data_IF_844211814063
#
_entry.id   IF_844211814063
#
_cell.length_a   1.000
_cell.length_b   1.000
_cell.length_c   1.000
_cell.angle_alpha   90.00
_cell.angle_beta   90.00
_cell.angle_gamma   90.00
#
_symmetry.space_group_name_H-M   'P 1'
#
loop_
_entity.id
_entity.type
_entity.pdbx_description
1 polymer ?
#
# COMPACT_ATOMS: atom_id res chain seq x y z
N UNK A 1 12.71 3.33 -29.06
CA UNK A 1 12.49 4.39 -28.72
C UNK A 1 12.16 4.64 -26.94
N UNK A 2 13.07 5.51 -26.34
CA UNK A 2 12.40 6.29 -25.15
C UNK A 2 11.68 7.32 -24.76
N UNK A 3 10.56 7.28 -24.33
CA UNK A 3 9.63 8.62 -23.97
C UNK A 3 9.06 9.01 -22.50
N UNK A 4 9.36 10.29 -22.16
CA UNK A 4 9.11 10.63 -20.76
C UNK A 4 7.86 11.30 -20.68
N UNK A 5 6.85 10.23 -20.24
CA UNK A 5 5.20 10.32 -20.16
C UNK A 5 5.31 11.14 -18.39
N UNK A 6 4.56 12.79 -18.37
CA UNK A 6 4.36 13.16 -17.63
C UNK A 6 2.71 12.95 -17.27
N UNK A 7 1.62 11.78 -16.34
CA UNK A 7 0.55 11.83 -16.02
C UNK A 7 0.19 12.53 -15.03
N UNK A 8 -0.76 12.83 -15.00
CA UNK A 8 -1.59 12.33 -13.31
C UNK A 8 -2.12 10.78 -13.05
N UNK A 9 -1.83 10.11 -12.10
CA UNK A 9 -2.37 8.85 -11.75
C UNK A 9 -3.77 8.87 -11.84
N UNK A 10 -4.61 7.96 -12.60
CA UNK A 10 -6.08 7.96 -12.39
C UNK A 10 -6.05 7.34 -10.51
N UNK A 11 -6.47 7.67 -9.70
CA UNK A 11 -6.16 7.52 -8.24
C UNK A 11 -7.55 8.23 -7.31
N UNK A 12 -8.03 7.94 -6.63
CA UNK A 12 -9.29 8.85 -5.57
C UNK A 12 -8.40 10.01 -4.95
N UNK A 13 -7.37 10.13 -4.88
CA UNK A 13 -6.92 11.14 -3.87
C UNK A 13 -4.97 10.94 -4.42
N UNK A 14 -5.15 12.22 -5.89
CA UNK A 14 -3.65 12.55 -6.17
C UNK A 14 -3.35 13.68 -6.74
N UNK A 15 -2.51 14.58 -6.23
CA UNK A 15 -2.61 15.79 -6.81
C UNK A 15 -1.36 16.31 -7.25
N UNK A 16 -0.55 14.82 -7.80
CA UNK A 16 1.07 14.83 -7.90
C UNK A 16 1.07 14.31 -9.16
N UNK A 17 1.94 14.98 -9.96
CA UNK A 17 2.45 14.75 -11.08
C UNK A 17 3.29 13.77 -11.22
N UNK A 18 3.48 13.14 -12.20
CA UNK A 18 4.01 11.53 -12.09
C UNK A 18 4.64 11.13 -13.34
N UNK A 19 6.10 11.62 -13.04
CA UNK A 19 6.82 11.13 -14.75
C UNK A 19 7.07 9.93 -14.52
N UNK A 20 6.43 9.00 -15.67
CA UNK A 20 7.26 7.53 -15.86
C UNK A 20 7.97 7.55 -17.57
N UNK A 21 8.89 6.98 -17.34
CA UNK A 21 9.91 6.46 -18.44
C UNK A 21 9.21 5.26 -19.06
N UNK A 22 8.89 5.48 -20.83
CA UNK A 22 8.58 4.25 -21.21
C UNK A 22 9.08 4.27 -22.49
N UNK A 23 9.66 2.49 -22.54
CA UNK A 23 10.07 2.72 -23.97
C UNK A 23 9.03 1.45 -25.22
N UNK A 24 9.08 2.50 -25.42
CA UNK A 24 8.47 1.55 -27.25
C UNK A 24 9.43 1.29 -28.30
N UNK A 25 8.90 0.15 -28.85
CA UNK A 25 9.15 -0.73 -30.08
C UNK A 25 8.05 -0.98 -30.86
N UNK A 26 8.04 -0.31 -32.42
CA UNK A 26 6.93 -0.41 -33.30
C UNK A 26 7.49 -1.75 -33.52
N UNK A 27 6.13 -2.18 -33.91
CA UNK A 27 5.35 -3.60 -34.87
C UNK A 27 5.77 -3.60 -36.07
N UNK A 28 6.01 -4.61 -36.91
CA UNK A 28 6.25 -4.46 -38.03
C UNK A 28 5.01 -3.90 -38.97
N UNK A 29 4.13 -4.01 -38.81
CA UNK A 29 2.90 -3.89 -39.46
C UNK A 29 1.52 -3.31 -38.41
N UNK A 30 0.76 -2.16 -38.86
CA UNK A 30 -0.78 -2.55 -37.74
C UNK A 30 -1.68 -3.69 -38.04
N UNK A 31 -2.27 -3.74 -37.01
CA UNK A 31 -3.05 -5.10 -36.50
C UNK A 31 -3.48 -5.24 -35.57
N UNK A 32 -5.05 -5.28 -35.00
CA UNK A 32 -5.96 -5.39 -34.38
C UNK A 32 -5.58 -6.43 -33.84
N UNK A 33 -4.70 -7.95 -34.22
CA UNK A 33 -4.72 -9.17 -33.57
C UNK A 33 -3.58 -9.40 -32.88
N UNK A 34 -2.74 -7.93 -32.31
CA UNK A 34 -1.88 -7.86 -31.53
C UNK A 34 -2.53 -7.93 -30.47
N UNK A 35 -1.98 -9.35 -29.59
CA UNK A 35 -2.06 -9.28 -27.98
C UNK A 35 -0.92 -9.71 -27.31
N UNK A 36 -1.34 -9.11 -25.93
CA UNK A 36 -0.06 -9.59 -24.96
C UNK A 36 -1.43 -10.23 -23.86
N UNK A 37 -0.89 -11.25 -22.70
CA UNK A 37 -1.87 -11.48 -21.99
C UNK A 37 -1.43 -11.17 -20.89
N UNK A 38 -2.56 -10.42 -19.96
CA UNK A 38 -2.40 -9.82 -18.78
C UNK A 38 -1.83 -10.64 -17.70
N UNK A 39 -1.82 -11.83 -17.72
CA UNK A 39 -0.22 -12.88 -17.07
C UNK A 39 0.78 -12.47 -17.43
N UNK A 40 0.92 -11.61 -17.98
CA UNK A 40 2.79 -11.40 -18.88
C UNK A 40 2.54 -9.96 -17.83
N UNK A 41 1.46 -9.14 -17.58
CA UNK A 41 1.77 -8.09 -16.60
C UNK A 41 1.94 -7.95 -15.36
N UNK A 42 3.41 -7.91 -15.05
CA UNK A 42 4.20 -8.37 -13.58
C UNK A 42 4.25 -7.23 -13.13
N UNK A 43 4.64 -6.96 -11.53
CA UNK A 43 5.47 -5.81 -11.23
C UNK A 43 6.55 -5.35 -11.92
N UNK A 44 7.61 -6.80 -12.13
CA UNK A 44 8.62 -6.46 -13.11
C UNK A 44 8.90 -6.16 -14.35
N UNK A 45 7.39 -6.74 -14.97
CA UNK A 45 7.01 -6.85 -16.45
C UNK A 45 6.02 -5.74 -16.66
N UNK A 46 5.94 -3.80 -16.65
CA UNK A 46 5.16 -3.74 -16.65
C UNK A 46 5.20 -3.53 -18.42
N UNK A 47 4.58 -3.94 -19.09
CA UNK A 47 4.69 -4.56 -20.41
C UNK A 47 2.75 -4.04 -21.32
N UNK A 48 2.88 -3.53 -22.66
CA UNK A 48 1.23 -3.01 -22.75
C UNK A 48 2.00 -3.07 -24.25
N UNK A 49 0.28 -3.63 -25.19
CA UNK A 49 0.64 -3.36 -26.93
C UNK A 49 -0.84 -2.93 -27.25
N UNK A 50 -0.34 -1.94 -28.26
CA UNK A 50 -1.35 -1.47 -28.85
C UNK A 50 -1.44 -2.05 -30.19
N UNK A 51 -2.39 -1.52 -31.19
CA UNK A 51 -2.12 -1.75 -32.66
C UNK A 51 -1.14 -1.33 -33.63
N UNK A 52 -0.09 -1.10 -33.35
CA UNK A 52 0.85 -0.41 -33.76
C UNK A 52 2.47 -0.55 -32.95
N UNK A 53 2.74 -0.54 -31.44
CA UNK A 53 3.13 -0.41 -30.76
C UNK A 53 3.42 -1.33 -29.38
N UNK A 54 4.48 -2.15 -29.01
CA UNK A 54 5.20 -2.48 -27.85
C UNK A 54 5.97 -1.42 -26.77
N UNK A 55 5.09 -1.12 -25.68
CA UNK A 55 5.34 -0.29 -24.66
C UNK A 55 5.76 -0.97 -23.36
N UNK A 56 7.24 -0.66 -23.23
CA UNK A 56 7.60 -1.17 -21.62
C UNK A 56 7.76 -0.12 -20.69
N UNK A 57 7.08 0.06 -19.71
CA UNK A 57 6.89 1.04 -18.63
C UNK A 57 7.85 1.11 -17.45
N UNK A 58 8.64 1.94 -16.65
CA UNK A 58 9.11 2.00 -15.43
C UNK A 58 8.51 2.88 -14.71
N UNK A 59 7.11 2.30 -14.57
CA UNK A 59 6.35 2.89 -13.43
C UNK A 59 6.73 3.09 -12.31
N UNK A 60 6.42 4.09 -11.74
CA UNK A 60 7.07 4.84 -10.55
C UNK A 60 8.81 4.49 -10.22
N UNK A 61 9.35 4.63 -11.66
CA UNK A 61 10.83 4.33 -11.66
C UNK A 61 11.29 5.44 -12.33
N UNK A 62 12.84 6.47 -12.54
CA UNK A 62 12.94 6.78 -13.11
C UNK A 62 14.66 6.19 -13.57
N UNK A 63 14.83 5.12 -14.56
CA UNK A 63 15.88 4.26 -14.69
C UNK A 63 16.91 5.14 -15.15
N UNK A 64 18.13 5.07 -14.99
CA UNK A 64 19.50 5.60 -15.03
C UNK A 64 19.11 5.14 -16.71
N UNK A 65 20.02 6.10 -17.50
CA UNK A 65 20.62 5.42 -18.74
C UNK A 65 21.58 4.29 -18.60
N UNK A 66 21.94 3.51 -17.59
CA UNK A 66 23.05 2.08 -17.75
C UNK A 66 21.57 1.27 -17.85
N UNK A 67 20.51 1.75 -17.53
CA UNK A 67 19.31 0.43 -16.86
C UNK A 67 18.69 0.06 -18.61
N UNK A 68 18.67 1.50 -19.28
CA UNK A 68 17.79 1.59 -20.53
C UNK A 68 17.83 0.46 -21.52
N UNK A 69 18.96 -0.32 -21.54
CA UNK A 69 19.31 -1.19 -22.42
C UNK A 69 18.14 -2.37 -21.59
N UNK A 70 17.94 -2.63 -20.63
CA UNK A 70 17.18 -4.09 -20.07
C UNK A 70 15.56 -3.31 -20.60
N UNK A 71 15.43 -2.21 -20.25
CA UNK A 71 14.04 -2.08 -20.59
C UNK A 71 13.45 -1.78 -21.86
N UNK A 72 14.58 -1.65 -22.37
CA UNK A 72 14.50 -1.96 -24.76
C UNK A 72 14.56 -3.62 -24.45
N UNK A 73 15.33 -4.45 -23.90
CA UNK A 73 15.70 -5.51 -24.53
C UNK A 73 14.28 -6.11 -23.84
N UNK A 74 13.23 -5.92 -22.65
CA UNK A 74 12.06 -5.94 -22.26
C UNK A 74 10.76 -5.87 -23.46
N UNK A 75 11.03 -4.81 -23.66
CA UNK A 75 9.96 -4.20 -24.83
C UNK A 75 10.38 -4.99 -26.24
N UNK A 76 11.92 -5.03 -26.73
CA UNK A 76 11.85 -6.30 -27.25
C UNK A 76 11.44 -7.52 -27.97
N UNK A 77 12.10 -8.23 -26.69
CA UNK A 77 11.20 -9.91 -26.31
C UNK A 77 9.93 -9.89 -26.64
N UNK A 78 8.99 -8.71 -25.84
CA UNK A 78 7.49 -8.75 -25.67
C UNK A 78 6.83 -8.64 -27.21
N UNK A 79 7.91 -7.87 -27.78
CA UNK A 79 7.32 -7.38 -29.15
C UNK A 79 7.74 -8.61 -30.43
N UNK A 80 9.00 -9.63 -30.55
CA UNK A 80 8.94 -10.94 -30.74
C UNK A 80 7.64 -11.86 -30.19
N UNK A 81 7.77 -11.84 -29.02
CA UNK A 81 6.58 -12.25 -28.57
C UNK A 81 5.00 -12.28 -29.16
N UNK A 82 4.87 -10.96 -29.10
CA UNK A 82 3.68 -10.59 -29.66
C UNK A 82 3.39 -11.15 -31.81
N UNK A 83 4.62 -10.89 -31.79
CA UNK A 83 4.77 -11.13 -33.34
C UNK A 83 5.11 -12.81 -33.42
N UNK A 84 5.13 -13.54 -32.67
CA UNK A 84 4.87 -14.60 -32.80
C UNK A 84 3.38 -15.53 -32.57
N UNK A 85 2.86 -14.74 -31.73
CA UNK A 85 1.60 -15.23 -31.08
C UNK A 85 0.33 -14.37 -31.69
N UNK A 86 0.87 -13.66 -33.45
CA UNK A 86 0.03 -13.72 -33.79
C UNK A 86 -1.46 -13.82 -34.57
N UNK A 87 -2.24 -13.79 -34.48
CA UNK A 87 -3.60 -14.15 -35.26
C UNK A 87 -4.17 -15.51 -34.35
N UNK A 88 -2.81 -16.49 -33.38
CA UNK A 88 -3.80 -17.03 -32.79
C UNK A 88 -5.11 -17.17 -31.79
N UNK A 89 -5.25 -16.08 -32.44
CA UNK A 89 -7.00 -15.25 -30.97
C UNK A 89 -8.24 -15.25 -32.36
N UNK A 90 -8.02 -15.13 -33.57
CA UNK A 90 -9.13 -14.72 -34.36
C UNK A 90 -10.30 -15.39 -34.29
N UNK A 91 -9.96 -16.57 -33.56
CA UNK A 91 -11.22 -18.04 -33.31
C UNK A 91 -11.58 -18.06 -31.84
N UNK A 92 -11.10 -16.77 -30.80
CA UNK A 92 -11.75 -17.05 -29.61
C UNK A 92 -13.00 -16.22 -29.71
N UNK A 93 -14.03 -16.68 -28.26
CA UNK A 93 -15.61 -16.53 -28.41
C UNK A 93 -15.54 -15.61 -27.75
N UNK A 94 -16.85 -14.63 -28.08
CA UNK A 94 -17.19 -13.46 -27.71
C UNK A 94 -16.97 -13.16 -25.77
N UNK A 95 -17.19 -14.32 -25.48
CA UNK A 95 -17.35 -14.13 -23.91
C UNK A 95 -15.54 -13.86 -23.63
N UNK A 96 -14.54 -14.52 -24.08
CA UNK A 96 -13.16 -14.47 -23.78
C UNK A 96 -12.73 -13.16 -24.58
N UNK A 97 -13.17 -12.38 -25.38
CA UNK A 97 -13.02 -10.82 -25.92
C UNK A 97 -13.68 -10.27 -25.24
N UNK A 98 -14.54 -10.21 -24.47
CA UNK A 98 -15.18 -9.82 -23.13
C UNK A 98 -14.54 -9.55 -21.98
N UNK A 99 -14.36 -11.12 -21.31
CA UNK A 99 -13.12 -11.03 -20.26
C UNK A 99 -11.38 -10.46 -20.50
N UNK A 100 -11.05 -10.34 -21.63
CA UNK A 100 -10.08 -9.62 -21.84
C UNK A 100 -9.97 -8.07 -22.05
N UNK A 101 -11.31 -7.56 -22.25
CA UNK A 101 -11.64 -6.39 -22.41
C UNK A 101 -11.52 -5.58 -20.97
N UNK A 102 -11.28 -6.61 -19.70
CA UNK A 102 -11.58 -6.66 -18.75
C UNK A 102 -10.43 -6.65 -17.59
N UNK A 103 -9.24 -7.29 -18.43
CA UNK A 103 -8.26 -7.63 -18.15
C UNK A 103 -7.33 -6.24 -18.39
N UNK A 104 -6.20 -6.02 -17.11
CA UNK A 104 -5.83 -4.89 -16.62
C UNK A 104 -4.36 -4.59 -17.77
N UNK A 105 -4.36 -3.73 -18.39
CA UNK A 105 -3.23 -3.03 -19.27
C UNK A 105 -2.09 -2.95 -18.69
N UNK A 106 -2.07 -2.48 -17.22
CA UNK A 106 -0.85 -2.60 -16.49
C UNK A 106 -0.96 -3.40 -15.16
N UNK A 107 0.08 -3.58 -14.43
CA UNK A 107 -0.03 -4.05 -13.25
C UNK A 107 -0.57 -2.66 -12.78
N UNK A 108 -1.98 -2.61 -12.26
CA UNK A 108 -2.77 -1.87 -11.14
C UNK A 108 -2.18 -2.78 -10.27
N UNK A 109 -1.58 -2.84 -9.26
CA UNK A 109 -1.27 -3.80 -7.59
C UNK A 109 -2.13 -4.65 -7.55
N UNK A 110 -1.97 -5.63 -6.99
CA UNK A 110 -3.12 -6.56 -6.26
C UNK A 110 -4.10 -5.87 -5.15
N UNK A 111 -4.69 -5.18 -5.59
CA UNK A 111 -5.59 -4.43 -4.30
C UNK A 111 -6.02 -5.11 -3.37
N UNK A 112 -6.30 -6.51 -3.97
CA UNK A 112 -6.88 -7.34 -2.06
C UNK A 112 -5.94 -7.58 -1.54
N UNK A 113 -4.70 -7.89 -1.88
CA UNK A 113 -3.42 -7.96 -0.72
C UNK A 113 -2.73 -6.67 -0.09
N UNK A 114 -2.73 -5.35 -1.23
CA UNK A 114 -2.99 -4.16 -0.03
C UNK A 114 -3.84 -4.02 0.89
N UNK A 115 -5.78 -4.25 0.45
CA UNK A 115 -6.47 -3.90 1.42
C UNK A 115 -6.42 -4.87 3.01
N UNK A 116 -5.70 -5.97 2.65
CA UNK A 116 -5.34 -6.53 3.62
C UNK A 116 -4.54 -6.38 4.13
N UNK A 117 -3.43 -5.61 3.74
CA UNK A 117 -2.86 -4.87 5.14
C UNK A 117 -3.12 -3.80 5.47
N UNK A 118 -3.92 -2.93 4.96
CA UNK A 118 -4.31 -1.54 5.43
C UNK A 118 -5.55 -1.04 5.89
N UNK A 119 -6.40 -2.43 5.85
CA UNK A 119 -7.42 -2.70 6.50
C UNK A 119 -7.52 -2.86 8.14
N UNK A 120 -6.64 -3.91 8.53
CA UNK A 120 -6.38 -4.03 9.83
C UNK A 120 -5.77 -2.75 10.46
N UNK A 121 -4.89 -2.51 9.66
CA UNK A 121 -3.47 -0.98 10.57
C UNK A 121 -4.84 0.17 10.69
N UNK A 122 -5.73 0.42 9.75
CA UNK A 122 -6.95 1.26 10.04
C UNK A 122 -7.76 0.90 11.01
N UNK A 123 -8.25 0.05 10.88
CA UNK A 123 -9.21 -0.62 12.19
C UNK A 123 -8.58 -0.19 13.70
N UNK A 124 -7.60 -1.20 13.79
CA UNK A 124 -6.82 -1.06 15.06
C UNK A 124 -6.00 0.12 15.39
N UNK A 125 -5.83 0.89 14.79
CA UNK A 125 -5.57 2.02 14.51
C UNK A 125 -6.64 3.25 15.27
N UNK A 126 -7.60 3.19 14.45
CA UNK A 126 -8.80 3.96 15.37
C UNK A 126 -9.33 3.63 16.68
N UNK A 127 -9.12 2.34 17.10
CA UNK A 127 -9.39 1.92 18.37
C UNK A 127 -8.19 2.46 19.13
N UNK A 128 -7.29 2.36 18.84
CA UNK A 128 -6.06 3.25 19.84
C UNK A 128 -6.05 4.60 19.93
N UNK A 129 -6.70 5.38 18.78
CA UNK A 129 -7.08 6.49 18.70
C UNK A 129 -7.73 7.51 19.43
N UNK A 130 -9.41 6.15 19.79
CA UNK A 130 -9.96 6.11 20.68
C UNK A 130 -10.05 6.29 21.81
N UNK A 131 -9.17 5.48 22.10
CA UNK A 131 -8.71 5.56 23.77
C UNK A 131 -7.52 6.16 24.09
N UNK A 132 -6.66 6.78 23.49
CA UNK A 132 -5.73 7.97 23.46
C UNK A 132 -6.29 9.57 23.80
N UNK A 133 -7.74 9.60 22.97
CA UNK A 133 -8.76 10.79 22.78
C UNK A 133 -9.14 10.74 24.53
N UNK A 134 -9.80 9.61 24.75
CA UNK A 134 -10.54 9.13 26.78
C UNK A 134 -8.87 9.51 27.49
N UNK A 135 -8.24 8.68 27.23
CA UNK A 135 -7.18 8.93 28.03
C UNK A 135 -6.69 10.26 27.91
N UNK A 136 -6.50 11.16 27.04
CA UNK A 136 -5.95 12.49 26.96
C UNK A 136 -7.36 13.79 27.92
N UNK A 137 -8.33 12.94 27.59
CA UNK A 137 -9.49 13.91 27.94
C UNK A 137 -10.09 14.02 29.72
N UNK A 138 -9.20 12.61 29.73
CA UNK A 138 -9.01 12.43 31.48
C UNK A 138 -7.88 13.02 32.07
N UNK A 139 -6.98 13.14 31.37
CA UNK A 139 -5.63 13.71 32.13
C UNK A 139 -5.65 15.30 31.96
N UNK A 140 -6.28 15.75 31.20
CA UNK A 140 -6.74 17.07 31.14
C UNK A 140 -7.60 17.50 32.04
N UNK A 141 -8.34 16.95 32.24
CA UNK A 141 -9.93 17.23 33.23
C UNK A 141 -9.04 17.13 35.02
N UNK A 142 -8.52 15.61 34.67
CA UNK A 142 -8.31 15.15 36.43
C UNK A 142 -6.69 15.32 36.77
N UNK A 143 -5.91 15.72 35.78
CA UNK A 143 -4.29 15.88 36.37
C UNK A 143 -3.79 14.17 36.27
N UNK A 144 -4.71 13.34 35.90
CA UNK A 144 -4.68 11.69 35.81
C UNK A 144 -5.54 10.82 34.71
N UNK A 145 -5.01 9.71 34.51
CA UNK A 145 -5.79 8.79 33.37
C UNK A 145 -6.21 7.97 34.52
N UNK A 146 -7.75 7.80 33.88
CA UNK A 146 -8.71 6.75 35.39
C UNK A 146 -8.97 5.33 34.40
N UNK A 147 -8.61 4.72 34.29
CA UNK A 147 -8.75 3.53 33.85
C UNK A 147 -10.13 2.32 35.14
N UNK A 148 -11.34 1.93 34.62
CA UNK A 148 -11.77 1.47 36.08
C UNK A 148 -12.08 0.01 34.90
N UNK A 149 -12.01 -1.13 35.74
CA UNK A 149 -12.15 -2.44 34.12
C UNK A 149 -13.76 -3.16 34.55
N UNK A 150 -13.70 -3.43 33.33
CA UNK A 150 -15.39 -3.58 33.18
C UNK A 150 -15.89 -4.94 34.41
N UNK A 151 -15.53 -5.68 34.54
CA UNK A 151 -15.52 -6.89 35.32
C UNK A 151 -15.13 -7.26 36.71
N UNK A 152 -14.29 -5.81 37.32
CA UNK A 152 -14.38 -5.54 38.59
C UNK A 152 -14.82 -4.34 39.22
N UNK A 153 -15.12 -3.69 40.49
CA UNK A 153 -15.59 -3.11 40.75
C UNK A 153 -13.82 -1.94 40.97
N UNK A 154 -12.98 -2.19 40.96
CA UNK A 154 -12.00 -1.64 41.16
C UNK A 154 -11.45 -0.62 39.35
N UNK A 155 -11.10 0.64 40.12
CA UNK A 155 -10.21 1.60 38.67
C UNK A 155 -9.23 1.49 39.22
N UNK A 156 -8.07 2.02 38.30
CA UNK A 156 -6.85 2.60 38.59
C UNK A 156 -6.64 3.88 38.03
N UNK A 157 -5.70 4.74 39.03
CA UNK A 157 -5.49 6.42 38.41
C UNK A 157 -3.80 6.05 38.17
N UNK A 158 -3.40 6.64 36.50
CA UNK A 158 -2.46 6.63 36.40
C UNK A 158 -2.00 8.63 36.49
N UNK A 159 -0.77 9.24 37.20
CA UNK A 159 -0.44 10.46 37.54
C UNK A 159 0.76 10.29 37.00
N UNK A 160 1.49 11.73 36.78
CA UNK A 160 2.57 12.35 36.36
C UNK A 160 3.26 11.35 35.73
N UNK A 161 4.73 11.03 35.46
CA UNK A 161 5.59 10.62 34.19
C UNK A 161 4.63 9.16 34.06
N UNK A 162 3.71 8.42 34.56
CA UNK A 162 3.02 7.41 34.28
C UNK A 162 2.10 7.53 33.00
N UNK A 163 1.17 8.31 33.22
CA UNK A 163 -0.04 9.34 33.14
C UNK A 163 0.37 9.67 31.30
N UNK A 164 1.81 10.23 31.17
CA UNK A 164 2.98 10.31 29.98
C UNK A 164 3.23 9.35 29.52
N UNK A 165 3.61 8.09 29.66
CA UNK A 165 4.15 6.95 29.11
C UNK A 165 2.87 6.32 28.37
N UNK A 166 1.43 6.06 29.43
CA UNK A 166 0.51 5.52 28.92
C UNK A 166 -0.03 6.59 27.83
N UNK A 167 -0.15 7.61 27.77
CA UNK A 167 -0.51 8.22 26.46
C UNK A 167 0.18 8.58 25.21
N UNK A 168 1.60 8.46 25.39
CA UNK A 168 3.01 8.30 24.57
C UNK A 168 2.56 6.76 23.85
N UNK A 169 2.37 5.55 24.43
CA UNK A 169 2.28 4.18 24.18
C UNK A 169 1.26 4.23 23.44
N UNK A 170 0.00 4.98 23.09
CA UNK A 170 -0.99 5.27 22.41
C UNK A 170 -0.95 5.86 21.07
N UNK A 171 -0.21 6.86 21.23
CA UNK A 171 0.13 7.70 19.84
C UNK A 171 1.36 7.04 18.86
N UNK A 172 2.05 6.58 20.00
CA UNK A 172 3.59 5.90 19.19
C UNK A 172 3.13 5.10 17.97
N UNK A 173 1.92 3.98 18.33
CA UNK A 173 1.86 3.24 16.81
C UNK A 173 1.40 4.07 15.70
N UNK A 174 0.35 5.37 15.83
CA UNK A 174 -0.24 5.82 14.81
C UNK A 174 1.04 6.68 13.18
N UNK A 175 2.17 7.06 14.45
CA UNK A 175 3.51 7.87 13.56
C UNK A 175 3.66 6.07 12.20
N UNK A 176 3.39 5.06 12.39
CA UNK A 176 3.50 3.93 11.53
C UNK A 176 2.38 3.80 10.60
N UNK A 177 1.14 4.26 11.27
CA UNK A 177 0.45 4.18 10.30
C UNK A 177 0.19 5.03 9.03
N UNK A 178 0.60 6.57 9.67
CA UNK A 178 0.94 7.99 9.28
C UNK A 178 2.40 7.62 7.91
N UNK A 179 3.19 6.81 8.32
CA UNK A 179 4.20 6.79 7.57
C UNK A 179 3.83 5.75 5.87
N UNK A 180 3.04 4.68 7.14
CA UNK A 180 2.26 3.38 5.65
C UNK A 180 1.22 4.17 4.59
N UNK A 181 0.56 5.50 5.57
CA UNK A 181 0.00 5.98 4.83
C UNK A 181 0.16 6.95 3.36
N UNK A 182 1.89 7.19 3.68
CA UNK A 182 2.50 8.26 2.80
C UNK A 182 3.39 6.99 2.14
N UNK A 183 3.71 6.11 2.49
CA UNK A 183 3.89 5.28 1.40
C UNK A 183 3.22 4.57 -0.13
N UNK A 184 1.94 4.37 0.71
CA UNK A 184 0.97 3.83 -0.20
C UNK A 184 1.01 5.14 -1.26
N UNK A 185 0.79 6.65 -1.12
CA UNK A 185 0.48 7.31 -1.58
C UNK A 185 1.51 7.82 -2.70
N UNK A 186 2.41 7.70 -2.52
CA UNK A 186 4.05 8.05 -3.04
C UNK A 186 4.56 7.28 -3.55
N UNK A 187 4.62 5.40 -3.54
CA UNK A 187 5.32 4.44 -3.77
C UNK A 187 4.55 3.52 -4.49
N UNK A 188 3.08 3.58 -4.47
CA UNK A 188 2.59 2.94 -5.09
C UNK A 188 2.69 2.30 -6.10
N UNK A 189 2.97 2.79 -7.01
CA UNK A 189 3.36 1.82 -8.68
C UNK A 189 5.12 1.72 -8.86
N UNK A 190 5.74 1.53 -7.26
CA UNK A 190 7.32 0.80 -7.48
C UNK A 190 6.40 -0.72 -6.89
N UNK A 191 8.17 -1.49 -7.82
CA UNK A 191 8.11 -3.23 -7.74
C UNK A 191 8.11 -3.29 -6.50
N UNK A 192 8.50 -2.56 -5.64
CA UNK A 192 8.85 -3.17 -4.09
C UNK A 192 7.64 -2.57 -3.20
N UNK A 193 6.75 -1.87 -3.72
CA UNK A 193 5.60 -1.34 -2.35
C UNK A 193 5.33 -2.03 -1.52
N UNK A 194 4.82 -3.49 -2.04
CA UNK A 194 3.84 -4.21 -1.25
C UNK A 194 5.01 -5.02 -0.18
N UNK A 195 6.25 -5.21 0.02
CA UNK A 195 7.40 -5.58 0.29
C UNK A 195 7.71 -4.34 1.69
N UNK A 196 7.48 -3.21 1.00
CA UNK A 196 7.87 -2.17 2.06
C UNK A 196 6.39 -1.96 2.59
N UNK A 197 5.47 -1.81 2.52
CA UNK A 197 3.83 -2.00 2.97
C UNK A 197 3.93 -3.11 3.62
N UNK A 198 4.55 -4.33 3.40
CA UNK A 198 4.44 -5.32 5.23
C UNK A 198 4.99 -5.49 5.79
N UNK A 199 6.59 -4.87 5.26
CA UNK A 199 7.34 -4.34 6.68
C UNK A 199 7.02 -3.34 7.58
N UNK A 200 6.19 -1.91 6.92
CA UNK A 200 5.57 -1.45 7.46
C UNK A 200 4.36 -2.08 8.77
N UNK A 201 3.53 -3.02 7.92
CA UNK A 201 2.53 -3.95 8.32
C UNK A 201 3.32 -4.95 10.20
N UNK A 202 4.03 -5.62 9.61
CA UNK A 202 4.87 -6.23 11.11
C UNK A 202 5.39 -5.45 11.54
N UNK A 203 6.15 -3.82 11.65
CA UNK A 203 6.26 -3.23 12.81
C UNK A 203 5.74 -2.48 13.49
N UNK A 204 4.51 -2.17 12.76
CA UNK A 204 3.25 -1.48 13.54
C UNK A 204 2.50 -2.75 14.23
N UNK A 205 2.46 -4.36 13.72
CA UNK A 205 2.46 -5.20 14.71
C UNK A 205 2.86 -5.43 16.15
N UNK A 206 4.26 -5.51 15.83
CA UNK A 206 5.29 -5.39 16.55
C UNK A 206 5.19 -4.32 18.44
N UNK A 207 5.13 -2.73 17.25
CA UNK A 207 4.97 -1.80 17.91
C UNK A 207 3.42 -1.92 19.02
N UNK A 208 2.58 -2.22 18.39
CA UNK A 208 0.93 -2.29 18.90
C UNK A 208 1.24 -3.82 20.39
N UNK A 209 2.11 -4.57 19.78
CA UNK A 209 1.92 -5.60 21.29
C UNK A 209 2.68 -5.39 22.30
N UNK A 210 3.90 -4.77 21.67
CA UNK A 210 5.41 -4.06 22.54
C UNK A 210 4.50 -2.91 23.58
N UNK A 211 3.67 -1.87 23.13
CA UNK A 211 2.97 -1.37 23.77
C UNK A 211 1.92 -1.84 24.65
N UNK A 212 1.58 -2.44 24.08
CA UNK A 212 0.14 -2.97 24.85
C UNK A 212 0.70 -3.89 26.48
N UNK A 213 1.57 -4.83 26.10
CA UNK A 213 2.40 -5.19 27.65
C UNK A 213 2.49 -4.11 28.72
N UNK A 214 4.02 -2.91 27.64
CA UNK A 214 4.09 -1.88 28.44
C UNK A 214 2.93 -1.36 29.05
N UNK A 215 1.66 -1.06 28.82
CA UNK A 215 0.18 -0.40 29.28
C UNK A 215 0.23 -1.32 30.55
N UNK A 216 -0.09 -2.62 29.97
CA UNK A 216 -0.71 -3.22 31.60
C UNK A 216 0.59 -3.21 32.77
N UNK A 217 1.89 -3.42 32.16
CA UNK A 217 2.90 -3.27 33.54
C UNK A 217 2.79 -2.02 34.08
N UNK A 218 2.15 -0.81 33.51
CA UNK A 218 2.27 0.31 33.97
C UNK A 218 0.84 0.21 34.45
N UNK A 219 -0.06 -0.19 34.33
CA UNK A 219 -1.77 -0.08 34.77
C UNK A 219 -1.55 -1.17 36.15
N UNK A 220 -0.97 -2.08 36.23
CA UNK A 220 -0.34 -3.36 37.51
C UNK A 220 0.31 -2.39 38.56
N UNK A 221 1.23 -1.13 38.30
CA UNK A 221 2.39 -0.57 39.04
C UNK A 221 1.55 0.40 39.59
N UNK A 222 0.10 0.60 39.07
CA UNK A 222 -0.75 2.09 40.68
C UNK A 222 -1.25 1.56 41.44
N UNK A 223 -2.14 2.12 41.84
CA UNK A 223 -3.08 1.99 43.35
C UNK A 223 -4.87 2.24 42.73
N UNK A 224 -5.61 1.69 42.94
CA UNK A 224 -6.59 1.63 42.94
C UNK A 224 -7.84 2.74 42.93
N UNK A 225 -8.65 3.34 42.70
CA UNK A 225 -9.06 4.50 42.23
C UNK A 225 -10.96 4.28 42.39
N UNK A 226 -11.47 3.43 41.26
CA UNK A 226 -12.97 3.32 41.08
C UNK A 226 -13.54 2.48 42.26
N UNK A 227 -14.76 2.59 42.98
CA UNK A 227 -15.28 2.37 43.65
C UNK A 227 -16.68 1.51 42.95
N UNK A 228 -17.21 0.59 42.57
CA UNK A 228 -19.02 0.67 41.65
C UNK A 228 -19.77 0.43 42.89
N UNK A 229 -20.68 1.11 43.27
CA UNK A 229 -21.67 1.22 43.86
C UNK A 229 -22.75 0.10 43.30
#
# INVERSE_FOLDING_TARGET
MAIELDHQPTGMVQSTYVTTTVFVVWLPRQSDDWYLPGSHITPDKQVCVDDTCVYAAALGQQPRVRTWIQWLDLAVDTAEEVISTEGMRRDESPEQKAERADDASWNTLDANLVLFCLVPMAVFSFLNAMMLWEAYGDWQRHGAVIRCHPTVPIGTYLQGWKAVAYTASLAAPMLIVLKAVYTSVTRIYRPDFFVDLFLEGLVWVGAMYAMHHAREALVASVSQACKAY
#
